data_IF_826118144538
#
_entry.id   IF_826118144538
#
_cell.length_a   1.000
_cell.length_b   1.000
_cell.length_c   1.000
_cell.angle_alpha   90.00
_cell.angle_beta   90.00
_cell.angle_gamma   90.00
#
_symmetry.space_group_name_H-M   'P 1'
#
loop_
_entity.id
_entity.type
_entity.pdbx_description
1 polymer ?
#
# COMPACT_ATOMS: atom_id res chain seq x y z
N UNK A 1 65.01 55.98 6.60
CA UNK A 1 64.08 56.32 5.54
C UNK A 1 63.85 55.91 4.37
N UNK A 2 62.27 55.16 4.58
CA UNK A 2 61.30 56.15 4.53
C UNK A 2 59.86 54.91 5.08
N UNK A 3 59.62 54.57 5.98
CA UNK A 3 57.88 53.95 5.50
C UNK A 3 57.07 55.67 5.47
N UNK A 4 56.04 55.47 3.97
CA UNK A 4 54.63 55.03 5.50
C UNK A 4 53.69 54.21 4.31
N UNK A 5 52.44 53.03 4.46
CA UNK A 5 51.53 53.03 5.70
C UNK A 5 50.41 54.45 4.83
N UNK A 6 49.51 54.12 4.13
CA UNK A 6 48.31 54.66 3.61
C UNK A 6 47.43 53.34 2.99
N UNK A 7 46.43 52.73 3.46
CA UNK A 7 45.35 52.70 4.19
C UNK A 7 44.17 53.18 2.99
N UNK A 8 42.85 52.55 3.37
CA UNK A 8 41.65 52.97 2.86
C UNK A 8 41.05 52.36 1.91
N UNK A 9 39.91 51.79 1.51
CA UNK A 9 39.37 51.58 0.31
C UNK A 9 38.07 50.27 0.49
N UNK A 10 37.18 50.67 1.56
CA UNK A 10 35.76 50.13 1.91
C UNK A 10 35.15 50.04 0.42
N UNK A 11 35.16 48.49 0.29
CA UNK A 11 34.19 48.03 -1.01
C UNK A 11 33.08 47.20 -0.43
N UNK A 12 32.16 47.49 0.41
CA UNK A 12 31.30 47.27 0.89
C UNK A 12 30.27 46.48 0.16
N UNK A 13 31.10 44.88 -0.55
CA UNK A 13 29.97 43.93 -1.12
C UNK A 13 28.85 43.66 -0.20
N UNK A 14 28.30 44.34 -0.76
CA UNK A 14 26.29 44.41 0.25
C UNK A 14 25.93 42.90 -0.96
N UNK A 15 25.91 41.84 -0.38
CA UNK A 15 25.47 41.04 -0.55
C UNK A 15 23.92 40.75 -0.81
N UNK A 16 23.48 41.81 -2.28
CA UNK A 16 22.22 41.90 -2.46
C UNK A 16 21.55 40.22 -2.23
N UNK A 17 20.58 40.17 -0.89
CA UNK A 17 19.83 39.64 -0.25
C UNK A 17 18.69 39.18 -1.42
N UNK A 18 18.98 38.71 -2.99
CA UNK A 18 18.03 38.40 -3.94
C UNK A 18 17.53 37.30 -3.43
N UNK A 19 16.62 37.37 -2.58
CA UNK A 19 15.42 36.80 -2.57
C UNK A 19 14.59 36.75 -3.53
N UNK A 20 14.36 35.38 -3.88
CA UNK A 20 13.30 35.11 -4.96
C UNK A 20 11.95 35.76 -3.85
N UNK A 21 11.42 36.98 -4.42
CA UNK A 21 9.99 37.55 -4.36
C UNK A 21 8.80 36.17 -4.80
N UNK A 22 8.96 34.97 -4.37
CA UNK A 22 8.07 33.90 -5.26
C UNK A 22 7.50 33.36 -4.11
N UNK A 23 7.49 33.30 -2.81
CA UNK A 23 6.82 32.58 -2.05
C UNK A 23 5.73 33.13 -0.92
N UNK A 24 4.73 33.74 -1.49
CA UNK A 24 3.45 34.59 -0.77
C UNK A 24 2.22 33.70 -0.84
N UNK A 25 2.44 32.67 -1.68
CA UNK A 25 0.71 32.64 -2.32
C UNK A 25 0.94 30.87 -2.51
N UNK A 26 1.19 30.03 -1.76
CA UNK A 26 0.39 28.68 -1.48
C UNK A 26 0.67 28.30 0.03
N UNK A 27 -0.32 28.61 0.94
CA UNK A 27 -1.33 28.35 1.97
C UNK A 27 -2.78 28.47 0.84
N UNK A 28 -2.83 27.62 0.30
CA UNK A 28 -4.41 26.84 -0.11
C UNK A 28 -5.15 25.86 0.27
N UNK A 29 -4.89 25.61 1.63
CA UNK A 29 -5.85 24.49 2.22
C UNK A 29 -6.45 23.42 1.08
N UNK A 30 -6.50 22.16 0.64
CA UNK A 30 -7.58 21.79 0.42
C UNK A 30 -8.98 21.73 0.76
N UNK A 31 -10.05 22.80 0.63
CA UNK A 31 -11.63 22.44 0.63
C UNK A 31 -11.69 21.17 0.51
N UNK A 32 -11.65 20.02 1.01
CA UNK A 32 -12.09 18.96 1.08
C UNK A 32 -13.90 19.11 0.56
N UNK A 33 -14.29 18.91 -0.79
CA UNK A 33 -16.10 18.93 -0.64
C UNK A 33 -16.40 18.43 0.14
N UNK A 34 -17.01 18.92 1.43
CA UNK A 34 -18.29 17.56 2.22
C UNK A 34 -19.61 17.40 1.24
N UNK A 35 -19.57 16.00 0.51
CA UNK A 35 -20.54 15.75 0.01
C UNK A 35 -21.60 15.03 0.58
N UNK A 36 -22.66 16.34 1.23
CA UNK A 36 -23.48 15.49 1.38
C UNK A 36 -24.64 14.41 1.09
N UNK A 37 -24.36 13.66 1.35
CA UNK A 37 -25.01 12.44 0.43
C UNK A 37 -26.96 12.61 1.00
N UNK A 38 -27.32 13.49 0.75
CA UNK A 38 -28.72 13.56 1.09
C UNK A 38 -29.76 12.80 0.19
N UNK A 39 -30.17 11.68 0.91
CA UNK A 39 -30.65 10.30 0.77
C UNK A 39 -31.90 10.84 0.19
N UNK A 40 -32.30 10.61 -1.39
CA UNK A 40 -33.23 11.38 -1.63
C UNK A 40 -34.54 9.53 -1.36
N UNK A 41 -35.56 9.57 -1.25
CA UNK A 41 -36.42 8.37 -1.06
C UNK A 41 -36.76 8.90 -2.47
N UNK A 42 -36.58 7.35 -3.28
CA UNK A 42 -37.27 7.48 -4.57
C UNK A 42 -38.70 6.78 -4.73
N UNK A 43 -39.33 7.39 -4.30
CA UNK A 43 -40.73 7.68 -5.14
C UNK A 43 -41.23 6.73 -5.98
N UNK A 44 -41.09 5.16 -6.14
CA UNK A 44 -41.68 4.63 -7.45
C UNK A 44 -43.27 4.54 -7.46
N UNK A 45 -43.89 5.31 -7.51
CA UNK A 45 -45.35 4.86 -8.21
C UNK A 45 -45.95 3.51 -8.56
N UNK A 46 -46.48 3.09 -7.78
CA UNK A 46 -47.47 2.12 -7.48
C UNK A 46 -48.42 2.36 -9.18
N UNK A 47 -48.67 1.56 -10.12
CA UNK A 47 -49.95 1.46 -11.05
C UNK A 47 -50.81 0.69 -10.02
N UNK A 48 -51.59 1.16 -9.34
CA UNK A 48 -53.02 1.07 -8.95
C UNK A 48 -53.73 0.70 -10.30
N UNK A 49 -54.07 -0.02 -11.48
CA UNK A 49 -55.05 0.26 -12.14
C UNK A 49 -56.80 0.09 -11.63
N UNK A 50 -57.13 1.17 -10.94
CA UNK A 50 -58.39 1.47 -10.75
C UNK A 50 -59.17 1.15 -12.35
N UNK A 51 -60.18 -0.42 -12.63
CA UNK A 51 -61.27 0.20 -12.73
C UNK A 51 -62.09 0.61 -11.77
N UNK A 52 -63.25 1.22 -12.64
CA UNK A 52 -64.37 2.85 -12.21
C UNK A 52 -65.37 1.41 -11.48
N UNK A 53 -65.92 1.04 -10.61
CA UNK A 53 -67.23 0.97 -10.41
C UNK A 53 -68.33 1.51 -11.51
N UNK A 54 -69.01 1.21 -12.03
CA UNK A 54 -70.00 2.32 -12.69
C UNK A 54 -71.10 1.55 -11.84
N UNK A 55 -72.19 2.86 -11.18
CA UNK A 55 -73.48 2.97 -11.00
C UNK A 55 -74.54 2.52 -11.60
N UNK A 56 -75.19 1.87 -10.54
CA UNK A 56 -76.45 0.98 -10.86
C UNK A 56 -77.67 2.00 -11.15
N UNK A 57 -78.39 1.22 -12.14
CA UNK A 57 -80.09 1.57 -11.74
C UNK A 57 -80.69 0.92 -12.97
N UNK A 58 -81.48 0.23 -13.27
CA UNK A 58 -82.25 -0.26 -14.22
C UNK A 58 -83.44 -1.36 -13.96
N UNK A 59 -84.42 -1.53 -13.61
CA UNK A 59 -85.38 -2.40 -13.27
C UNK A 59 -86.40 -2.67 -14.31
N UNK A 60 -86.55 -3.59 -15.06
CA UNK A 60 -87.78 -4.50 -14.40
C UNK A 60 -87.67 -5.68 -15.43
N UNK A 61 -88.86 -6.38 -14.23
CA UNK A 61 -89.44 -7.42 -14.34
C UNK A 61 -89.24 -9.43 -15.16
N UNK A 62 -89.11 -9.99 -14.28
CA UNK A 62 -89.93 -11.47 -14.47
C UNK A 62 -89.99 -12.04 -15.81
N UNK A 63 -89.18 -13.03 -16.02
CA UNK A 63 -89.43 -14.44 -16.32
C UNK A 63 -87.87 -15.33 -16.15
N UNK A 64 -88.62 -16.61 -15.92
CA UNK A 64 -87.50 -18.10 -15.45
C UNK A 64 -87.42 -18.78 -16.92
N UNK A 65 -86.70 -18.59 -17.79
CA UNK A 65 -86.79 -19.84 -19.00
C UNK A 65 -85.09 -20.12 -19.39
N UNK A 66 -84.60 -21.36 -20.06
CA UNK A 66 -84.31 -22.38 -19.95
C UNK A 66 -82.73 -22.44 -20.40
N UNK A 67 -81.90 -23.20 -19.51
CA UNK A 67 -80.29 -23.07 -19.34
C UNK A 67 -80.20 -23.95 -21.02
N UNK A 68 -79.40 -23.06 -21.58
CA UNK A 68 -79.16 -23.82 -23.05
C UNK A 68 -77.71 -23.95 -23.06
N UNK A 69 -76.78 -25.03 -22.73
CA UNK A 69 -75.46 -25.56 -22.35
C UNK A 69 -74.53 -25.34 -23.91
N UNK A 70 -74.00 -23.97 -24.10
CA UNK A 70 -73.04 -23.93 -25.45
C UNK A 70 -71.45 -24.49 -24.63
N UNK A 71 -71.88 -25.61 -25.80
CA UNK A 71 -70.29 -26.23 -26.12
C UNK A 71 -69.30 -25.23 -26.74
N UNK A 72 -68.16 -24.30 -26.07
CA UNK A 72 -66.99 -23.94 -26.81
C UNK A 72 -66.03 -24.95 -27.20
N UNK A 73 -65.77 -24.42 -28.49
CA UNK A 73 -64.52 -25.00 -28.80
C UNK A 73 -63.29 -24.73 -28.25
N UNK A 74 -62.07 -25.67 -27.98
CA UNK A 74 -61.09 -25.09 -27.12
C UNK A 74 -60.19 -24.16 -28.33
N UNK A 75 -59.38 -23.03 -28.51
CA UNK A 75 -58.88 -22.28 -28.89
C UNK A 75 -57.06 -22.51 -29.31
N UNK A 76 -55.99 -22.50 -29.94
CA UNK A 76 -55.33 -22.72 -30.44
C UNK A 76 -54.27 -22.28 -28.67
N UNK A 77 -53.38 -23.98 -28.36
CA UNK A 77 -52.17 -23.08 -27.69
C UNK A 77 -51.32 -22.23 -28.05
N UNK A 78 -50.36 -21.22 -27.83
CA UNK A 78 -49.66 -21.13 -28.32
C UNK A 78 -48.12 -22.05 -27.73
N UNK A 79 -47.21 -22.44 -27.75
CA UNK A 79 -46.20 -23.33 -27.34
C UNK A 79 -45.25 -22.29 -26.55
N UNK A 80 -45.31 -22.70 -24.93
CA UNK A 80 -44.47 -21.33 -24.68
C UNK A 80 -43.01 -22.09 -24.30
N UNK A 81 -41.36 -21.24 -24.70
CA UNK A 81 -40.52 -21.99 -24.64
C UNK A 81 -40.13 -22.37 -23.32
N UNK A 82 -39.31 -23.68 -23.36
CA UNK A 82 -39.08 -24.31 -22.14
C UNK A 82 -37.52 -23.78 -21.97
N UNK A 83 -37.72 -23.08 -21.54
CA UNK A 83 -36.27 -22.49 -20.57
C UNK A 83 -35.63 -23.72 -19.93
N UNK A 84 -34.80 -24.10 -20.21
CA UNK A 84 -33.75 -25.38 -19.88
C UNK A 84 -33.07 -24.73 -18.31
N UNK A 85 -34.09 -25.48 -18.02
CA UNK A 85 -33.63 -25.07 -15.78
C UNK A 85 -31.95 -25.47 -15.76
N UNK A 86 -31.56 -26.71 -16.54
CA UNK A 86 -30.55 -27.49 -16.36
C UNK A 86 -29.08 -26.55 -16.66
N UNK A 87 -29.55 -25.26 -17.73
CA UNK A 87 -28.78 -24.00 -17.77
C UNK A 87 -28.52 -23.00 -16.85
N UNK A 88 -29.46 -22.89 -16.28
CA UNK A 88 -29.57 -22.03 -14.86
C UNK A 88 -28.93 -22.61 -13.83
N UNK A 89 -28.88 -23.95 -13.63
CA UNK A 89 -28.37 -24.86 -12.59
C UNK A 89 -27.01 -24.89 -13.05
N UNK A 90 -26.22 -24.89 -14.10
CA UNK A 90 -24.65 -24.69 -14.29
C UNK A 90 -24.23 -23.41 -14.08
N UNK A 91 -24.81 -22.33 -14.66
CA UNK A 91 -24.31 -20.87 -14.75
C UNK A 91 -24.40 -20.96 -13.14
N UNK A 92 -25.27 -21.33 -12.14
CA UNK A 92 -25.09 -21.02 -10.85
C UNK A 92 -23.80 -21.77 -10.33
N UNK A 93 -23.41 -22.98 -10.78
CA UNK A 93 -22.53 -24.25 -9.77
C UNK A 93 -21.06 -23.22 -10.59
N UNK A 94 -21.50 -22.70 -11.97
CA UNK A 94 -19.87 -21.81 -12.39
C UNK A 94 -19.36 -20.66 -11.84
N UNK A 95 -20.43 -19.95 -11.34
CA UNK A 95 -20.65 -18.56 -10.45
C UNK A 95 -19.71 -19.11 -9.26
N UNK A 96 -20.33 -19.96 -8.64
CA UNK A 96 -20.49 -20.28 -7.28
C UNK A 96 -18.28 -20.80 -7.21
N UNK A 97 -18.42 -21.93 -8.35
CA UNK A 97 -16.79 -21.86 -8.87
C UNK A 97 -15.60 -20.85 -8.78
N UNK A 98 -16.32 -19.87 -9.22
CA UNK A 98 -15.40 -18.14 -9.46
C UNK A 98 -15.37 -17.70 -8.62
N UNK A 99 -16.42 -17.68 -7.10
CA UNK A 99 -16.23 -16.96 -6.61
C UNK A 99 -15.69 -17.90 -5.34
N UNK A 100 -15.48 -19.03 -4.84
CA UNK A 100 -14.77 -19.82 -4.63
C UNK A 100 -13.27 -19.51 -5.08
N UNK A 101 -13.15 -19.51 -6.16
CA UNK A 101 -11.67 -19.03 -6.81
C UNK A 101 -11.42 -17.56 -6.39
N UNK A 102 -11.86 -17.20 -6.36
CA UNK A 102 -11.62 -15.56 -6.15
C UNK A 102 -11.23 -15.09 -4.55
N UNK A 103 -12.46 -16.02 -4.21
CA UNK A 103 -12.26 -15.62 -2.42
C UNK A 103 -10.52 -16.33 -1.63
N UNK A 104 -10.40 -17.66 -2.63
CA UNK A 104 -9.09 -17.93 -2.21
C UNK A 104 -7.64 -17.25 -3.08
N UNK A 105 -7.85 -16.69 -3.83
CA UNK A 105 -6.47 -15.88 -4.37
C UNK A 105 -7.02 -14.38 -3.87
N UNK A 106 -7.62 -13.62 -3.06
CA UNK A 106 -8.41 -13.02 -2.12
C UNK A 106 -7.58 -13.41 -1.16
N UNK A 107 -7.74 -14.62 -0.53
CA UNK A 107 -7.33 -14.75 0.83
C UNK A 107 -6.14 -14.80 0.52
N UNK A 108 -5.23 -15.46 -0.44
CA UNK A 108 -4.25 -15.86 -0.28
C UNK A 108 -2.91 -14.44 -0.42
N UNK A 109 -4.07 -13.43 -0.79
CA UNK A 109 -2.93 -11.73 -1.07
C UNK A 109 -3.37 -11.21 0.01
N UNK A 110 -4.60 -11.18 0.80
CA UNK A 110 -4.57 -9.86 1.59
C UNK A 110 -3.70 -9.70 3.06
N UNK A 111 -2.96 -11.60 3.31
CA UNK A 111 -1.86 -10.93 4.12
C UNK A 111 -0.97 -10.14 3.93
N UNK A 112 -0.24 -10.09 3.19
CA UNK A 112 1.00 -9.58 2.97
C UNK A 112 0.75 -8.36 2.67
N UNK A 113 -0.23 -7.80 1.91
CA UNK A 113 -0.59 -6.88 0.95
C UNK A 113 -0.69 -5.83 1.72
N UNK A 114 -1.56 -5.61 3.12
CA UNK A 114 -1.97 -5.16 3.97
C UNK A 114 -0.36 -4.60 4.69
N UNK A 115 0.30 -5.21 5.18
CA UNK A 115 1.47 -5.20 5.54
C UNK A 115 2.44 -4.30 4.74
N UNK A 116 2.67 -4.73 3.75
CA UNK A 116 3.67 -4.26 2.55
C UNK A 116 3.23 -2.61 2.39
N UNK A 117 1.95 -2.19 2.37
CA UNK A 117 0.95 -1.28 1.29
C UNK A 117 1.54 0.03 3.42
N UNK A 118 1.62 -0.30 4.49
CA UNK A 118 1.13 0.34 5.26
C UNK A 118 2.79 0.62 6.20
N UNK A 119 3.49 -0.37 6.20
CA UNK A 119 4.92 -0.63 6.72
C UNK A 119 6.20 -0.54 5.71
N UNK A 120 6.11 -0.62 3.84
CA UNK A 120 6.91 -1.35 3.44
C UNK A 120 7.69 -2.48 2.98
N UNK A 121 7.92 -3.69 2.27
CA UNK A 121 9.06 -3.91 1.86
C UNK A 121 10.02 -3.36 1.51
N UNK A 122 11.11 -3.45 1.51
CA UNK A 122 11.95 -4.27 2.55
C UNK A 122 12.38 -4.22 3.67
N UNK A 123 12.41 -5.33 4.67
CA UNK A 123 12.37 -5.19 5.86
C UNK A 123 14.11 -4.57 6.15
N UNK A 124 14.11 -3.32 6.80
CA UNK A 124 15.07 -2.04 6.96
C UNK A 124 15.84 -2.28 8.44
N UNK A 125 17.19 -2.73 9.33
CA UNK A 125 17.22 -2.19 10.02
C UNK A 125 18.30 -1.13 10.15
N UNK A 126 18.00 0.32 11.42
CA UNK A 126 19.03 1.41 10.90
C UNK A 126 19.33 1.38 12.56
N UNK A 127 21.07 1.30 12.83
CA UNK A 127 21.61 2.12 13.96
C UNK A 127 22.56 3.11 13.48
N UNK A 128 23.34 3.41 14.89
CA UNK A 128 24.42 4.47 15.15
C UNK A 128 25.03 3.85 16.23
N UNK A 129 26.65 3.96 15.10
CA UNK A 129 27.77 3.35 16.72
C UNK A 129 29.04 4.32 15.95
N UNK A 130 30.03 4.00 16.97
CA UNK A 130 31.06 4.64 17.03
C UNK A 130 32.20 3.61 16.58
N UNK A 131 32.74 3.11 15.39
CA UNK A 131 33.36 2.41 14.69
C UNK A 131 34.74 2.75 13.99
N UNK A 132 34.99 4.02 14.43
CA UNK A 132 36.16 4.61 13.82
C UNK A 132 36.20 5.18 12.63
N UNK A 133 35.15 4.61 11.65
CA UNK A 133 35.18 5.34 10.23
C UNK A 133 34.73 6.57 9.73
N UNK A 134 34.00 7.54 11.57
CA UNK A 134 34.07 8.88 11.37
C UNK A 134 35.00 9.82 11.00
N UNK A 135 34.34 10.95 9.80
CA UNK A 135 35.26 11.65 9.74
C UNK A 135 35.20 12.98 11.05
N UNK A 136 34.29 13.11 11.64
CA UNK A 136 33.96 13.76 13.04
C UNK A 136 33.66 13.00 14.51
N UNK A 137 34.94 12.74 15.34
CA UNK A 137 34.20 11.89 16.31
C UNK A 137 33.43 11.96 17.68
N UNK A 138 32.28 13.08 17.17
CA UNK A 138 31.43 13.48 18.19
C UNK A 138 30.08 12.90 16.79
N UNK A 139 29.97 12.36 15.76
CA UNK A 139 28.90 12.24 15.31
C UNK A 139 29.21 11.18 14.83
N UNK A 140 28.53 9.57 15.37
CA UNK A 140 28.13 8.36 14.81
C UNK A 140 27.78 8.14 13.61
N UNK A 141 28.59 6.94 13.22
CA UNK A 141 28.34 6.43 12.03
C UNK A 141 27.09 5.79 11.69
N UNK A 142 26.18 5.72 10.69
CA UNK A 142 24.73 5.63 10.52
C UNK A 142 24.64 4.02 9.71
N UNK A 143 24.16 3.09 10.10
CA UNK A 143 24.03 1.81 9.26
C UNK A 143 22.89 1.58 9.04
N UNK A 144 22.84 1.10 7.89
CA UNK A 144 21.42 0.48 7.33
C UNK A 144 21.54 -0.73 6.74
N UNK A 145 20.76 -1.76 7.21
CA UNK A 145 21.07 -2.89 6.77
C UNK A 145 19.42 -3.22 6.12
N UNK A 146 19.68 -3.89 5.20
CA UNK A 146 18.53 -4.02 4.06
C UNK A 146 18.47 -5.32 3.45
N UNK A 147 17.66 -6.26 4.04
CA UNK A 147 17.01 -7.48 2.94
C UNK A 147 16.61 -7.77 1.68
N UNK A 148 17.03 -7.17 0.66
CA UNK A 148 16.37 -7.36 -1.09
C UNK A 148 16.05 -8.42 -1.46
N UNK A 149 15.25 -9.13 -1.05
CA UNK A 149 14.72 -10.39 -1.75
C UNK A 149 15.96 -11.56 -1.87
N UNK A 150 15.88 -11.13 -0.15
CA UNK A 150 17.02 -12.71 -0.06
C UNK A 150 18.44 -11.97 0.08
N UNK A 151 18.92 -10.47 -0.37
CA UNK A 151 19.91 -10.24 -0.72
C UNK A 151 19.92 -9.37 0.43
N UNK A 152 21.24 -9.53 1.38
CA UNK A 152 22.00 -9.24 2.68
C UNK A 152 22.47 -8.19 2.30
N UNK A 153 22.24 -6.76 2.51
CA UNK A 153 23.69 -5.96 2.34
C UNK A 153 23.51 -4.92 3.82
N UNK A 154 24.52 -4.50 3.49
CA UNK A 154 24.49 -3.37 4.67
C UNK A 154 25.15 -1.86 4.37
N UNK A 155 24.78 -1.15 4.18
CA UNK A 155 24.88 0.70 4.21
C UNK A 155 25.71 1.25 5.64
N UNK A 156 27.05 1.95 5.43
CA UNK A 156 27.57 2.66 6.03
C UNK A 156 27.39 3.87 5.79
N UNK A 157 26.85 4.90 6.63
CA UNK A 157 27.24 6.48 6.60
C UNK A 157 28.13 6.90 7.12
N UNK A 158 29.58 7.39 6.97
CA UNK A 158 30.46 7.63 7.80
C UNK A 158 29.54 8.98 8.84
N UNK A 159 30.04 9.26 9.55
CA UNK A 159 29.62 10.79 10.63
C UNK A 159 30.16 11.35 10.26
N UNK A 160 29.74 12.49 9.86
CA UNK A 160 30.14 14.04 9.48
C UNK A 160 30.47 14.26 7.89
N UNK A 161 30.91 13.13 7.14
CA UNK A 161 30.42 13.04 5.59
C UNK A 161 30.05 11.68 5.26
N UNK A 162 28.68 12.24 5.08
CA UNK A 162 27.92 11.28 4.01
C UNK A 162 28.40 10.69 2.42
N UNK A 163 29.21 11.44 1.88
CA UNK A 163 29.49 11.78 0.62
C UNK A 163 30.26 10.13 0.80
N UNK A 164 30.84 9.23 1.54
CA UNK A 164 31.63 8.05 1.69
C UNK A 164 30.88 7.06 2.21
N UNK A 165 29.64 6.76 1.36
CA UNK A 165 29.14 5.70 1.64
C UNK A 165 29.67 4.52 1.52
N UNK A 166 29.98 3.66 2.67
CA UNK A 166 30.10 2.24 1.83
C UNK A 166 29.16 1.32 2.13
N UNK A 167 29.30 0.73 1.36
CA UNK A 167 28.18 -0.71 0.96
C UNK A 167 28.55 -2.31 1.02
N UNK A 168 28.44 -3.11 1.95
CA UNK A 168 28.80 -4.15 2.08
C UNK A 168 28.04 -5.07 1.47
N UNK A 169 28.12 -6.41 0.84
CA UNK A 169 27.02 -7.37 0.63
C UNK A 169 27.49 -8.53 1.33
N UNK A 170 26.55 -9.21 2.32
CA UNK A 170 27.01 -9.91 2.99
C UNK A 170 26.80 -11.56 2.83
N UNK A 171 25.71 -12.07 2.35
CA UNK A 171 25.43 -12.87 1.77
C UNK A 171 23.84 -13.21 1.07
N UNK A 172 23.58 -13.93 0.64
CA UNK A 172 22.23 -14.28 -0.55
C UNK A 172 21.22 -15.41 0.37
N UNK A 173 19.77 -15.34 0.65
CA UNK A 173 19.17 -16.15 1.17
C UNK A 173 18.40 -17.12 0.06
N UNK A 174 18.28 -18.00 -0.20
CA UNK A 174 17.42 -19.33 -0.79
C UNK A 174 16.31 -19.84 0.07
N UNK A 175 15.09 -19.14 -1.23
CA UNK A 175 14.13 -20.28 0.03
C UNK A 175 13.13 -19.41 -0.66
N UNK A 176 11.57 -19.98 -0.31
CA UNK A 176 10.31 -19.03 -0.71
C UNK A 176 10.12 -17.69 -0.01
N UNK A 177 10.66 -17.67 1.66
CA UNK A 177 10.42 -16.96 2.63
C UNK A 177 11.58 -16.02 2.57
N UNK A 178 12.62 -16.01 1.72
CA UNK A 178 13.99 -15.00 1.77
C UNK A 178 14.14 -13.71 1.82
N UNK A 179 13.08 -13.33 1.34
CA UNK A 179 12.86 -11.48 1.17
C UNK A 179 11.90 -11.10 2.65
N UNK A 180 11.54 -12.23 3.75
CA UNK A 180 11.03 -11.58 4.53
C UNK A 180 11.64 -12.37 5.77
N UNK A 181 12.82 -12.50 5.64
CA UNK A 181 14.01 -12.53 6.74
C UNK A 181 14.56 -11.48 7.31
N UNK A 182 13.88 -11.40 8.54
CA UNK A 182 14.43 -9.82 9.24
C UNK A 182 16.11 -9.98 9.31
N UNK A 183 16.90 -8.90 9.48
CA UNK A 183 18.35 -8.43 9.60
C UNK A 183 18.43 -8.22 10.66
N UNK A 184 19.07 -7.97 11.93
CA UNK A 184 19.71 -7.00 12.75
C UNK A 184 21.19 -7.07 12.71
N UNK A 185 21.58 -6.06 13.37
CA UNK A 185 23.18 -5.91 13.71
C UNK A 185 23.50 -5.63 15.35
N UNK A 186 24.90 -5.96 15.57
CA UNK A 186 25.15 -5.75 16.98
C UNK A 186 26.71 -5.17 16.48
N UNK A 187 27.05 -4.35 17.45
CA UNK A 187 28.50 -3.79 17.52
C UNK A 187 28.90 -4.73 18.68
N UNK A 188 30.58 -4.85 18.86
CA UNK A 188 30.79 -5.61 19.74
C UNK A 188 32.72 -6.11 19.71
N UNK A 189 33.29 -5.07 21.06
CA UNK A 189 34.58 -4.66 21.20
C UNK A 189 35.10 -5.37 21.64
N UNK A 190 35.81 -6.93 21.44
CA UNK A 190 36.10 -7.60 22.79
C UNK A 190 37.20 -7.58 23.37
N UNK A 191 38.00 -6.63 22.72
CA UNK A 191 39.48 -6.46 22.47
C UNK A 191 39.56 -5.00 23.59
N UNK A 192 38.74 -4.34 23.38
CA UNK A 192 38.38 -2.79 23.74
C UNK A 192 39.51 -1.89 22.68
N UNK A 193 39.45 -2.67 21.44
CA UNK A 193 40.04 -1.39 20.29
C UNK A 193 39.36 -0.13 20.58
N UNK A 194 38.28 0.11 20.82
CA UNK A 194 37.49 1.53 20.07
C UNK A 194 37.42 0.95 18.32
N UNK A 195 36.91 -0.23 18.27
CA UNK A 195 37.23 -0.72 16.86
C UNK A 195 35.92 -1.15 16.75
N UNK A 196 35.17 -1.89 17.12
CA UNK A 196 34.06 -2.70 17.73
C UNK A 196 33.73 -3.21 15.84
N UNK A 197 33.78 -4.66 16.11
CA UNK A 197 33.24 -5.54 15.11
C UNK A 197 31.78 -5.55 14.75
N UNK A 198 31.43 -5.95 13.96
CA UNK A 198 29.95 -6.15 13.46
C UNK A 198 29.27 -7.19 13.40
N UNK A 199 28.14 -7.99 13.99
CA UNK A 199 27.45 -9.31 14.35
C UNK A 199 26.33 -9.01 13.75
N UNK A 200 26.34 -9.78 12.41
CA UNK A 200 25.11 -9.86 11.47
C UNK A 200 24.26 -10.63 12.18
N UNK A 201 22.73 -10.52 12.63
CA UNK A 201 21.72 -11.65 12.78
C UNK A 201 20.70 -12.13 12.17
N UNK A 202 20.80 -12.71 10.98
CA UNK A 202 20.07 -13.54 10.11
C UNK A 202 19.44 -14.70 10.26
N UNK A 203 18.28 -14.72 11.32
CA UNK A 203 17.21 -15.82 12.07
C UNK A 203 18.43 -16.14 13.08
N UNK A 204 18.45 -17.46 13.00
CA UNK A 204 18.77 -18.07 13.99
C UNK A 204 20.60 -18.07 13.70
N UNK A 205 21.28 -17.95 12.68
CA UNK A 205 22.53 -17.38 12.11
C UNK A 205 23.59 -16.41 12.54
N UNK A 206 24.10 -16.34 12.84
CA UNK A 206 25.11 -14.96 13.08
C UNK A 206 26.74 -15.21 12.01
N UNK A 207 26.71 -13.70 11.68
CA UNK A 207 27.80 -13.72 10.98
C UNK A 207 28.49 -12.80 11.19
N UNK A 208 29.99 -12.71 11.67
CA UNK A 208 31.08 -12.12 12.31
C UNK A 208 31.53 -11.24 10.86
N UNK A 209 31.61 -9.70 11.09
CA UNK A 209 32.23 -8.91 10.18
C UNK A 209 33.05 -8.19 11.01
N UNK A 210 34.85 -8.43 10.52
CA UNK A 210 35.89 -7.92 11.58
C UNK A 210 36.26 -6.68 11.01
N UNK A 211 36.25 -5.56 11.66
CA UNK A 211 36.41 -4.04 11.51
C UNK A 211 38.02 -4.14 11.24
N UNK A 212 38.60 -4.14 10.10
CA UNK A 212 40.32 -3.74 9.59
C UNK A 212 40.20 -2.89 9.03
N UNK A 213 41.45 -2.00 8.83
CA UNK A 213 41.84 -0.79 8.21
C UNK A 213 40.32 0.24 7.49
N UNK A 214 39.67 0.30 8.72
CA UNK A 214 38.61 1.42 8.10
C UNK A 214 37.43 0.71 7.29
N UNK A 215 37.25 -0.58 7.35
CA UNK A 215 35.97 -1.15 7.18
C UNK A 215 35.43 -2.79 7.19
N UNK A 216 34.53 -3.06 6.75
CA UNK A 216 34.30 -4.19 7.47
C UNK A 216 34.58 -5.82 6.47
N UNK A 217 35.07 -6.64 6.58
CA UNK A 217 35.64 -8.02 6.13
C UNK A 217 34.69 -9.00 6.96
N UNK A 218 33.95 -9.76 5.94
CA UNK A 218 33.32 -11.23 6.16
C UNK A 218 34.64 -12.01 6.84
N UNK A 219 34.65 -12.59 7.90
CA UNK A 219 35.58 -13.56 8.43
C UNK A 219 34.48 -14.75 8.48
N UNK A 220 35.20 -15.54 6.65
CA UNK A 220 34.36 -17.36 7.10
C UNK A 220 35.23 -17.46 7.51
N UNK A 221 34.51 -18.97 8.65
CA UNK A 221 35.16 -19.82 9.25
C UNK A 221 35.24 -21.02 8.40
#
# INVERSE_FOLDING_TARGET
>A
MSTPFGMAGEGQETIRLGMPETIRNSMQMPRIPRASRQIQPKRTTGTQQRNTTGTQVGRPTKRPLPITETHEAPGPVQPHPKRHWLVSLGLGMVLMLVIVFCWQFVAQRTGSFYADWQYGHPRTFQTDAFVGHESVATIPSHFIVVNLNGMIQILELPGGDQTKVQRFQITQLSGANAADVPVTIEFVDPNHTHHPDMLVHIQDAQILLKNEKGTFHVVNH
#
